data_IF_102875483336
#
_entry.id   IF_102875483336
#
_cell.length_a   1.000
_cell.length_b   1.000
_cell.length_c   1.000
_cell.angle_alpha   90.00
_cell.angle_beta   90.00
_cell.angle_gamma   90.00
#
_symmetry.space_group_name_H-M   'P 1'
#
loop_
_entity.id
_entity.type
_entity.pdbx_description
1 polymer ?
#
# COMPACT_ATOMS: atom_id res chain seq x y z
N UNK A 1 -49.63 3.36 -0.80
CA UNK A 1 -49.63 2.42 -1.57
C UNK A 1 -48.44 2.07 -2.21
N UNK A 2 -47.48 1.31 -1.56
CA UNK A 2 -46.57 1.03 -2.14
C UNK A 2 -46.00 0.23 -3.35
N UNK A 3 -45.44 0.22 -4.22
CA UNK A 3 -44.75 0.16 -5.28
C UNK A 3 -43.68 -1.07 -5.07
N UNK A 4 -43.44 -2.46 -5.76
CA UNK A 4 -42.05 -2.78 -5.29
C UNK A 4 -41.74 -2.87 -6.81
N UNK A 5 -40.45 -2.24 -7.07
CA UNK A 5 -40.24 -2.29 -8.27
C UNK A 5 -39.26 -3.40 -8.67
N UNK A 6 -39.20 -4.32 -9.67
CA UNK A 6 -38.58 -4.84 -10.18
C UNK A 6 -36.47 -4.58 -10.03
N UNK A 7 -36.31 -5.64 -9.78
CA UNK A 7 -34.40 -6.11 -9.30
C UNK A 7 -33.50 -5.31 -10.86
N UNK A 8 -33.04 -4.49 -10.20
CA UNK A 8 -32.31 -4.18 -11.64
C UNK A 8 -31.23 -5.56 -12.28
N UNK A 9 -29.99 -5.16 -13.49
CA UNK A 9 -29.58 -6.14 -13.88
C UNK A 9 -28.87 -7.10 -12.56
N UNK A 10 -28.81 -8.75 -13.81
CA UNK A 10 -27.24 -9.17 -12.64
C UNK A 10 -26.47 -8.60 -12.86
N UNK A 11 -25.94 -8.14 -13.53
CA UNK A 11 -24.23 -7.10 -13.79
C UNK A 11 -24.60 -5.92 -12.61
N UNK A 12 -25.63 -5.12 -12.37
CA UNK A 12 -25.36 -4.49 -11.18
C UNK A 12 -25.42 -4.97 -9.63
N UNK A 13 -26.20 -6.14 -9.53
CA UNK A 13 -25.98 -7.09 -8.16
C UNK A 13 -24.75 -7.68 -8.43
N UNK A 14 -23.85 -8.19 -9.51
CA UNK A 14 -22.62 -8.64 -8.94
C UNK A 14 -21.67 -7.56 -9.16
N UNK A 15 -22.33 -5.80 -9.24
CA UNK A 15 -21.64 -4.90 -9.12
C UNK A 15 -21.80 -4.27 -8.02
N UNK A 16 -22.76 -4.63 -7.64
CA UNK A 16 -23.19 -4.73 -5.69
C UNK A 16 -22.30 -5.32 -5.14
N UNK A 17 -22.27 -6.42 -5.32
CA UNK A 17 -21.68 -7.58 -4.20
C UNK A 17 -19.93 -7.39 -4.49
N UNK A 18 -19.46 -6.80 -5.92
CA UNK A 18 -18.09 -6.97 -5.93
C UNK A 18 -17.96 -5.21 -4.68
N UNK A 19 -18.63 -4.44 -4.98
CA UNK A 19 -18.45 -3.00 -4.06
C UNK A 19 -18.35 -3.72 -2.84
N UNK A 20 -19.27 -4.07 -2.18
CA UNK A 20 -19.59 -5.01 -0.88
C UNK A 20 -18.45 -5.42 0.01
N UNK A 21 -17.71 -6.35 -1.34
CA UNK A 21 -16.59 -7.74 -0.94
C UNK A 21 -15.37 -6.50 -0.87
N UNK A 22 -15.33 -4.80 -1.88
CA UNK A 22 -14.46 -4.21 -1.30
C UNK A 22 -14.76 -3.60 -0.10
N UNK A 23 -15.19 -3.35 0.68
CA UNK A 23 -15.62 -2.84 1.60
C UNK A 23 -15.32 -3.39 2.64
N UNK A 24 -15.17 -4.82 2.60
CA UNK A 24 -14.75 -5.54 3.41
C UNK A 24 -13.81 -6.25 3.69
N UNK A 25 -12.75 -5.52 2.91
CA UNK A 25 -11.47 -5.97 3.21
C UNK A 25 -10.41 -4.92 3.59
N UNK A 26 -9.41 -4.67 3.93
CA UNK A 26 -8.63 -3.66 4.38
C UNK A 26 -7.37 -4.14 3.29
N UNK A 27 -6.88 -5.13 2.32
CA UNK A 27 -6.45 -5.12 2.07
C UNK A 27 -6.34 -4.11 0.72
N UNK A 28 -5.48 -3.10 0.50
CA UNK A 28 -5.01 -2.27 -1.05
C UNK A 28 -5.31 -3.19 -2.07
N UNK A 29 -4.79 -4.14 -2.29
CA UNK A 29 -4.54 -5.01 -3.56
C UNK A 29 -6.28 -5.59 -3.60
N UNK A 30 -6.45 -6.10 -2.67
CA UNK A 30 -7.98 -6.85 -2.83
C UNK A 30 -9.00 -6.11 -3.04
N UNK A 31 -8.55 -4.83 -2.49
CA UNK A 31 -9.87 -3.25 -2.86
C UNK A 31 -9.83 -2.93 -4.31
N UNK A 32 -8.41 -2.88 -4.47
CA UNK A 32 -8.36 -2.32 -6.43
C UNK A 32 -8.87 -3.65 -6.89
N UNK A 33 -8.37 -4.75 -6.47
CA UNK A 33 -9.60 -6.12 -7.47
C UNK A 33 -10.86 -5.77 -7.73
N UNK A 34 -11.68 -5.64 -6.63
CA UNK A 34 -13.07 -5.73 -6.21
C UNK A 34 -13.61 -4.16 -6.83
N UNK A 35 -13.00 -3.32 -7.18
CA UNK A 35 -13.55 -2.13 -7.40
C UNK A 35 -13.42 -2.56 -9.09
N UNK A 36 -12.30 -2.64 -9.33
CA UNK A 36 -12.06 -2.91 -11.17
C UNK A 36 -13.24 -4.14 -11.69
N UNK A 37 -13.19 -5.14 -10.76
CA UNK A 37 -14.36 -6.11 -11.23
C UNK A 37 -15.92 -5.40 -11.51
N UNK A 38 -16.38 -4.74 -10.07
CA UNK A 38 -17.49 -3.92 -9.72
C UNK A 38 -18.06 -2.94 -11.21
N UNK A 39 -16.64 -2.18 -11.64
CA UNK A 39 -16.88 -1.15 -13.00
C UNK A 39 -16.91 -1.89 -14.32
N UNK A 40 -16.12 -3.52 -13.99
CA UNK A 40 -16.22 -4.29 -15.17
C UNK A 40 -17.89 -4.30 -15.49
N UNK A 41 -18.54 -5.34 -14.46
CA UNK A 41 -19.81 -5.82 -14.58
C UNK A 41 -21.18 -4.27 -14.45
N UNK A 42 -20.52 -2.78 -14.83
CA UNK A 42 -21.30 -1.50 -14.51
C UNK A 42 -21.16 -1.12 -16.37
N UNK A 43 -19.98 -1.15 -16.75
CA UNK A 43 -19.05 -1.41 -18.20
C UNK A 43 -20.78 -2.71 -18.94
N UNK A 44 -20.50 -4.07 -18.39
CA UNK A 44 -21.32 -4.43 -19.44
C UNK A 44 -22.92 -4.31 -19.09
N UNK A 45 -23.26 -4.05 -17.79
CA UNK A 45 -24.50 -3.43 -17.91
C UNK A 45 -25.46 -2.20 -18.74
N UNK A 46 -23.87 -1.18 -19.01
CA UNK A 46 -24.32 0.05 -19.70
C UNK A 46 -24.15 -0.38 -21.16
N UNK A 47 -23.10 -1.23 -21.78
CA UNK A 47 -22.87 -1.67 -23.06
C UNK A 47 -24.42 -2.63 -23.29
N UNK A 48 -25.02 -3.36 -22.63
CA UNK A 48 -26.21 -4.03 -22.61
C UNK A 48 -27.47 -3.12 -22.87
N UNK A 49 -27.50 -1.76 -22.71
CA UNK A 49 -28.42 -0.93 -22.44
C UNK A 49 -29.00 -0.69 -21.55
N UNK A 50 -28.51 -1.12 -20.10
CA UNK A 50 -29.04 -1.44 -18.81
C UNK A 50 -30.34 -2.13 -18.64
N UNK A 51 -30.24 -3.45 -18.89
CA UNK A 51 -31.38 -4.25 -18.68
C UNK A 51 -31.92 -4.50 -17.24
N UNK A 52 -33.39 -4.80 -16.94
CA UNK A 52 -33.67 -5.38 -15.87
C UNK A 52 -33.58 -6.89 -15.88
N UNK A 53 -33.89 -6.80 -14.61
CA UNK A 53 -33.61 -8.83 -13.98
C UNK A 53 -35.17 -9.56 -14.73
N UNK A 54 -33.97 -10.59 -15.38
CA UNK A 54 -34.85 -11.14 -16.62
C UNK A 54 -34.70 -11.00 -17.99
N UNK A 55 -33.67 -9.91 -17.92
CA UNK A 55 -33.92 -9.30 -19.66
C UNK A 55 -32.44 -9.33 -20.37
N UNK A 56 -31.95 -10.27 -20.93
CA UNK A 56 -30.37 -10.47 -21.10
C UNK A 56 -29.86 -8.89 -21.73
N UNK A 57 -30.89 -8.30 -22.65
CA UNK A 57 -30.31 -6.80 -22.98
C UNK A 57 -31.57 -5.61 -23.47
N UNK A 58 -31.66 -4.58 -22.96
CA UNK A 58 -32.45 -3.79 -23.66
C UNK A 58 -32.21 -2.72 -24.61
N UNK A 59 -32.30 -2.79 -25.89
CA UNK A 59 -32.27 -1.96 -26.69
C UNK A 59 -32.53 -0.19 -26.75
N UNK A 60 -33.23 0.12 -26.26
CA UNK A 60 -33.98 1.22 -25.67
C UNK A 60 -32.84 2.32 -26.01
N UNK A 61 -31.52 2.32 -25.91
CA UNK A 61 -30.09 2.90 -25.67
C UNK A 61 -28.66 2.39 -25.21
N UNK A 62 -28.07 3.34 -24.90
CA UNK A 62 -26.45 3.30 -24.22
C UNK A 62 -26.86 3.90 -23.25
N UNK A 63 -26.93 4.22 -22.24
CA UNK A 63 -26.26 4.79 -21.07
C UNK A 63 -25.12 5.32 -20.76
N UNK A 64 -24.69 6.66 -21.87
CA UNK A 64 -23.13 7.21 -22.03
C UNK A 64 -22.52 7.93 -20.96
N UNK A 65 -22.96 8.19 -19.76
CA UNK A 65 -22.64 8.55 -18.55
C UNK A 65 -21.58 7.38 -17.98
N UNK A 66 -22.94 6.38 -17.76
CA UNK A 66 -22.89 5.18 -16.87
C UNK A 66 -21.36 4.98 -17.30
N UNK A 67 -21.65 4.30 -19.18
CA UNK A 67 -20.34 3.82 -19.90
C UNK A 67 -19.16 4.84 -19.38
N UNK A 68 -18.67 6.18 -19.76
CA UNK A 68 -18.10 6.84 -19.51
C UNK A 68 -17.46 7.03 -18.22
N UNK A 69 -18.38 6.32 -17.50
CA UNK A 69 -17.84 6.67 -15.80
C UNK A 69 -17.31 5.26 -15.57
N UNK A 70 -17.56 4.00 -16.05
CA UNK A 70 -17.26 2.96 -15.86
C UNK A 70 -15.64 2.87 -16.33
N UNK A 71 -15.80 3.10 -17.83
CA UNK A 71 -14.15 3.07 -18.47
C UNK A 71 -13.33 4.12 -17.63
N UNK A 72 -13.58 4.98 -16.88
CA UNK A 72 -12.67 5.92 -15.93
C UNK A 72 -12.34 5.03 -14.76
N UNK A 73 -13.32 4.68 -14.31
CA UNK A 73 -12.76 4.11 -13.21
C UNK A 73 -12.56 2.71 -13.48
N UNK A 74 -12.32 2.12 -14.38
CA UNK A 74 -12.08 0.53 -14.89
C UNK A 74 -10.04 1.01 -15.17
N UNK A 75 -9.74 2.00 -16.17
CA UNK A 75 -8.97 2.55 -16.17
C UNK A 75 -7.86 2.73 -14.65
N UNK A 76 -8.47 3.70 -13.61
CA UNK A 76 -7.84 4.31 -12.46
C UNK A 76 -7.84 2.72 -11.69
N UNK A 77 -8.51 1.89 -11.42
CA UNK A 77 -8.74 0.56 -11.03
C UNK A 77 -7.50 -0.47 -11.13
N UNK A 78 -7.91 -0.07 -12.65
CA UNK A 78 -7.00 -1.17 -13.48
C UNK A 78 -5.72 -1.29 -13.38
N UNK A 79 -5.27 0.53 -13.26
CA UNK A 79 -3.64 0.49 -13.54
C UNK A 79 -2.73 0.83 -11.96
N UNK A 80 -4.19 1.04 -10.90
CA UNK A 80 -3.33 0.73 -9.15
C UNK A 80 -3.37 -1.01 -9.49
N UNK A 81 -4.44 -1.72 -9.74
CA UNK A 81 -4.52 -2.92 -9.59
C UNK A 81 -2.79 -3.96 -10.12
N UNK A 82 -2.67 -3.30 -11.23
CA UNK A 82 -1.79 -3.53 -12.25
C UNK A 82 -0.11 -3.61 -11.49
N UNK A 83 -0.26 -1.91 -11.12
CA UNK A 83 1.21 -1.99 -10.00
C UNK A 83 1.17 -2.33 -9.17
N UNK A 84 0.41 -2.46 -8.54
CA UNK A 84 0.11 -3.25 -6.68
C UNK A 84 0.45 -5.14 -7.51
N UNK A 85 0.27 -5.90 -7.76
CA UNK A 85 0.03 -7.21 -8.63
C UNK A 85 2.34 -6.82 -8.99
N UNK A 86 2.50 -5.97 -9.82
CA UNK A 86 3.92 -5.41 -9.92
C UNK A 86 4.78 -5.49 -8.57
N UNK A 87 4.35 -4.72 -7.96
CA UNK A 87 4.47 -4.48 -6.97
C UNK A 87 5.14 -6.02 -5.42
N UNK A 88 4.14 -6.85 -5.86
CA UNK A 88 4.29 -8.41 -5.16
C UNK A 88 4.89 -9.22 -5.59
N UNK A 89 6.08 -8.72 -6.72
CA UNK A 89 7.16 -9.58 -7.46
C UNK A 89 7.91 -9.90 -6.18
N UNK A 90 8.61 -10.73 -6.38
CA UNK A 90 9.25 -11.52 -5.40
C UNK A 90 10.79 -10.30 -5.98
N UNK A 91 11.64 -10.30 -4.81
CA UNK A 91 12.68 -10.02 -4.73
C UNK A 91 13.49 -10.59 -3.55
N UNK A 92 14.59 -10.41 -4.15
CA UNK A 92 15.78 -11.42 -2.97
C UNK A 92 16.22 -10.19 -2.77
N UNK A 93 16.31 -10.29 -1.18
CA UNK A 93 16.83 -9.58 -0.19
C UNK A 93 17.76 -10.73 0.61
N UNK A 94 18.77 -9.75 1.03
CA UNK A 94 19.95 -10.88 1.73
C UNK A 94 19.17 -10.94 3.22
N UNK A 95 19.62 -11.67 3.78
CA UNK A 95 18.77 -12.14 5.74
C UNK A 95 18.64 -10.83 6.09
N UNK A 96 20.06 -10.09 6.52
CA UNK A 96 20.18 -8.88 7.37
C UNK A 96 19.10 -7.79 6.69
N UNK A 97 19.01 -7.68 4.90
CA UNK A 97 17.70 -6.87 4.35
C UNK A 97 16.69 -7.44 4.43
N UNK A 98 16.59 -8.65 4.87
CA UNK A 98 14.79 -9.19 4.76
C UNK A 98 14.43 -8.66 6.27
N UNK A 99 15.40 -9.29 7.19
CA UNK A 99 15.09 -8.35 8.60
C UNK A 99 14.46 -7.34 9.30
N UNK A 100 15.58 -5.87 8.16
CA UNK A 100 15.48 -5.02 8.48
C UNK A 100 13.90 -4.85 7.58
N UNK A 101 13.87 -5.06 6.33
CA UNK A 101 12.24 -4.86 5.90
C UNK A 101 11.24 -5.31 6.12
N UNK A 102 11.63 -6.65 7.31
CA UNK A 102 10.32 -6.96 8.28
C UNK A 102 9.76 -6.02 9.24
N UNK A 103 11.30 -4.99 10.10
CA UNK A 103 10.88 -4.09 10.35
C UNK A 103 10.01 -2.54 10.52
N UNK A 104 10.40 -2.59 8.73
CA UNK A 104 9.46 -1.38 8.23
C UNK A 104 8.49 -1.45 7.87
N UNK A 105 8.26 -3.10 7.53
CA UNK A 105 6.47 -3.28 7.05
C UNK A 105 5.68 -3.68 7.91
N UNK A 106 6.40 -4.01 9.45
CA UNK A 106 5.48 -4.03 10.18
C UNK A 106 5.15 -2.52 10.91
N UNK A 107 6.04 -1.53 10.82
CA UNK A 107 5.95 0.02 11.52
C UNK A 107 5.50 0.80 10.17
N UNK A 108 5.29 0.73 8.97
CA UNK A 108 5.21 1.66 8.10
C UNK A 108 4.45 0.76 6.82
N UNK A 109 4.43 -0.55 7.08
CA UNK A 109 3.73 -0.87 5.72
C UNK A 109 4.56 -0.77 4.48
N UNK A 110 6.23 -0.74 4.39
CA UNK A 110 6.45 -0.54 2.98
C UNK A 110 6.78 -1.82 2.70
N UNK A 111 6.31 -1.89 1.10
CA UNK A 111 6.04 -3.43 0.43
C UNK A 111 8.08 -3.57 0.45
N UNK A 112 8.42 -5.29 -0.36
CA UNK A 112 9.44 -5.89 -0.30
C UNK A 112 10.07 -4.90 -1.31
N UNK A 113 9.55 -4.95 -2.53
CA UNK A 113 10.05 -4.48 -3.94
C UNK A 113 10.65 -2.82 -3.52
N UNK A 114 9.29 -2.19 -2.71
CA UNK A 114 9.81 -0.82 -2.66
C UNK A 114 11.03 -0.51 -1.63
N UNK A 115 10.98 -0.83 -0.72
CA UNK A 115 12.15 -1.27 0.31
C UNK A 115 13.32 -1.62 -0.63
N UNK A 116 13.37 -2.34 -1.11
CA UNK A 116 14.53 -2.78 -2.40
C UNK A 116 14.99 -2.10 -3.05
N UNK A 117 13.97 -1.04 -4.08
CA UNK A 117 14.07 0.28 -5.07
C UNK A 117 14.79 0.96 -4.50
N UNK A 118 14.68 1.58 -2.90
CA UNK A 118 14.37 3.04 -2.60
C UNK A 118 15.48 2.73 -1.61
N UNK A 119 15.63 2.01 -0.28
CA UNK A 119 16.64 1.89 0.83
C UNK A 119 17.77 0.91 0.53
N UNK A 120 17.54 -0.41 -0.01
CA UNK A 120 18.77 -1.32 -0.15
C UNK A 120 19.83 -0.66 -0.81
N UNK A 121 19.81 0.18 -1.96
CA UNK A 121 21.26 0.60 -2.89
C UNK A 121 21.79 1.62 -1.86
N UNK A 122 21.29 2.20 -0.95
CA UNK A 122 21.62 3.41 0.23
C UNK A 122 22.01 2.94 0.99
N UNK A 123 21.89 1.63 1.86
CA UNK A 123 22.02 1.29 3.16
C UNK A 123 23.62 0.36 3.12
N UNK A 124 24.20 0.45 4.21
CA UNK A 124 25.01 -0.20 4.84
C UNK A 124 25.31 -0.81 6.33
N UNK A 125 25.52 -2.20 5.65
CA UNK A 125 25.53 -2.68 6.97
C UNK A 125 26.94 -2.48 7.66
N UNK A 126 26.90 -1.99 9.37
CA UNK A 126 28.42 -1.54 9.85
C UNK A 126 28.11 -2.78 11.14
N UNK A 127 29.23 -3.01 11.38
CA UNK A 127 29.47 -3.90 12.73
C UNK A 127 30.07 -3.27 13.69
N UNK A 128 30.06 -2.69 14.51
CA UNK A 128 30.43 -2.26 16.09
C UNK A 128 31.05 -2.93 16.92
N UNK A 129 31.99 -3.00 17.42
CA UNK A 129 32.48 -3.65 18.92
C UNK A 129 31.83 -2.41 20.16
N UNK A 130 32.04 -3.11 21.28
CA UNK A 130 31.82 -2.42 22.42
C UNK A 130 33.03 -1.35 22.19
N UNK A 131 32.40 -0.20 22.55
CA UNK A 131 33.32 0.89 22.42
C UNK A 131 34.37 1.85 21.59
N UNK A 132 34.04 1.36 20.75
CA UNK A 132 33.67 1.76 19.03
C UNK A 132 33.02 3.42 19.11
N UNK A 133 33.62 4.27 18.71
CA UNK A 133 32.97 5.46 18.48
C UNK A 133 32.08 5.37 16.41
N UNK A 134 30.69 5.81 16.96
CA UNK A 134 29.67 6.04 15.30
C UNK A 134 29.95 7.54 14.95
N UNK A 135 30.33 7.55 14.01
CA UNK A 135 30.56 9.02 13.11
C UNK A 135 28.78 9.20 12.96
N UNK A 136 27.80 9.98 13.54
CA UNK A 136 26.59 9.89 13.21
C UNK A 136 25.85 11.62 12.54
N UNK A 137 27.02 12.50 12.33
CA UNK A 137 26.90 13.64 11.60
C UNK A 137 26.51 13.38 10.42
N UNK A 138 27.55 12.62 9.53
CA UNK A 138 26.79 12.28 8.05
C UNK A 138 25.76 10.88 7.70
N UNK A 139 25.71 10.51 8.80
CA UNK A 139 24.59 8.75 8.90
C UNK A 139 23.51 8.88 9.22
N UNK A 140 22.53 8.31 9.23
CA UNK A 140 21.54 8.10 9.69
C UNK A 140 21.30 6.65 10.02
N UNK A 141 21.62 6.13 11.21
CA UNK A 141 21.56 5.02 12.09
C UNK A 141 19.78 4.08 12.43
N UNK A 142 20.59 2.88 12.12
CA UNK A 142 18.83 1.64 12.39
C UNK A 142 19.59 0.82 13.04
N UNK A 143 18.88 1.12 14.39
CA UNK A 143 19.94 -0.22 15.02
C UNK A 143 18.89 -1.39 14.96
N UNK A 144 19.67 -2.47 14.30
CA UNK A 144 19.56 -4.04 14.16
C UNK A 144 19.29 -4.79 15.67
N UNK A 145 20.34 -4.72 16.05
CA UNK A 145 20.84 -5.77 17.35
C UNK A 145 21.85 -4.99 18.01
N UNK A 146 21.90 -5.04 19.56
CA UNK A 146 22.40 -4.39 20.49
C UNK A 146 22.24 -2.98 21.19
N UNK A 147 22.99 -2.65 21.49
CA UNK A 147 22.84 -1.52 22.33
C UNK A 147 23.99 -0.31 22.08
N UNK A 148 23.10 1.03 21.86
CA UNK A 148 24.37 1.87 21.77
C UNK A 148 23.97 3.17 22.97
N UNK A 149 25.48 3.65 23.29
CA UNK A 149 25.32 4.45 24.28
C UNK A 149 24.99 5.91 23.34
N UNK A 150 24.50 6.82 23.05
CA UNK A 150 23.87 7.83 22.43
C UNK A 150 24.08 9.13 23.98
N UNK A 151 25.29 9.68 23.41
CA UNK A 151 25.36 11.16 23.65
C UNK A 151 25.04 12.80 23.06
N UNK A 152 24.49 13.36 23.21
CA UNK A 152 24.49 14.74 22.28
C UNK A 152 24.99 16.05 23.45
N UNK A 153 25.74 16.65 22.89
CA UNK A 153 26.66 17.82 23.29
C UNK A 153 26.29 18.77 22.57
N UNK A 154 26.28 19.88 23.05
CA UNK A 154 25.91 21.37 22.80
C UNK A 154 26.80 22.16 23.08
N UNK A 155 28.31 22.35 22.88
CA UNK A 155 29.22 22.82 23.07
C UNK A 155 29.45 22.03 23.58
N UNK A 156 30.66 22.19 24.94
CA UNK A 156 30.15 21.77 26.54
C UNK A 156 29.08 21.23 27.41
N UNK A 157 28.19 21.17 26.74
CA UNK A 157 26.98 21.05 27.53
C UNK A 157 26.58 19.91 26.91
N UNK A 158 26.42 18.97 28.17
CA UNK A 158 25.02 17.44 27.39
C UNK A 158 23.89 18.11 27.74
N UNK A 159 23.24 17.43 26.13
CA UNK A 159 21.81 17.80 26.08
C UNK A 159 20.84 16.66 26.27
N UNK A 160 21.42 15.86 25.90
CA UNK A 160 20.98 14.12 25.39
C UNK A 160 22.10 13.12 26.35
N UNK A 161 21.84 12.45 26.97
CA UNK A 161 22.32 11.09 27.34
C UNK A 161 21.22 9.84 27.52
N UNK A 162 21.23 9.23 26.29
CA UNK A 162 20.29 7.77 26.64
C UNK A 162 20.82 6.62 25.69
N UNK A 163 20.48 5.31 26.14
CA UNK A 163 20.87 4.33 25.65
C UNK A 163 19.70 3.68 24.64
N UNK A 164 20.41 3.43 23.26
CA UNK A 164 18.79 3.02 22.38
C UNK A 164 19.02 1.50 22.79
N UNK A 165 17.48 1.49 21.87
CA UNK A 165 16.90 -0.14 21.55
C UNK A 165 17.11 -1.26 20.53
N UNK A 166 17.20 -2.05 19.89
CA UNK A 166 16.72 -2.58 18.78
C UNK A 166 15.72 -1.75 18.33
N UNK A 167 15.87 -1.76 16.77
CA UNK A 167 14.47 -1.06 16.30
C UNK A 167 14.37 0.17 16.23
N UNK A 168 15.91 0.94 17.29
CA UNK A 168 15.43 2.85 17.61
C UNK A 168 16.48 2.77 16.03
N UNK A 169 15.57 4.33 15.68
CA UNK A 169 16.24 5.21 14.66
C UNK A 169 16.83 6.37 15.19
N UNK A 170 18.37 6.67 15.03
CA UNK A 170 19.32 8.10 15.57
C UNK A 170 19.83 8.68 14.22
N UNK A 171 19.91 9.87 14.43
CA UNK A 171 20.55 10.60 14.19
C UNK A 171 21.08 12.06 14.48
N UNK A 172 21.81 12.83 14.16
CA UNK A 172 22.16 14.11 15.09
C UNK A 172 21.39 15.48 15.08
N UNK A 173 20.54 15.15 13.56
CA UNK A 173 19.97 16.04 12.87
C UNK A 173 18.00 16.59 13.41
N UNK A 174 17.56 15.48 14.02
CA UNK A 174 16.55 15.08 14.28
C UNK A 174 16.27 15.04 16.12
N UNK A 175 17.49 15.38 16.69
CA UNK A 175 17.28 15.27 17.92
C UNK A 175 16.75 17.16 18.62
N UNK A 176 16.51 17.55 17.88
CA UNK A 176 15.86 18.94 18.10
C UNK A 176 14.46 19.37 17.86
#
# INVERSE_FOLDING_TARGET
MVVVYTPLSIWVQCASLAFTLGGMHGDLLAIRFFLFLAYVFLFLNACLGSPLWGAPTNSGGVAVDSLLWAVLNMYVHGSSLVRLVLDERPVHLTEEEDALWRMFYRTGGLSKRLFHAILVPHLEVIEAQAGDELLTEDFFYIQYHGRAHLQVLDGERLVADRYTRSGEMFDFKCLG
#
